data_IF_306656028649
#
_entry.id   IF_306656028649
#
_cell.length_a   1.000
_cell.length_b   1.000
_cell.length_c   1.000
_cell.angle_alpha   90.00
_cell.angle_beta   90.00
_cell.angle_gamma   90.00
#
_symmetry.space_group_name_H-M   'P 1'
#
loop_
_entity.id
_entity.type
_entity.pdbx_description
1 polymer ?
#
# COMPACT_ATOMS: atom_id res chain seq x y z
N UNK A 1 13.30 -28.83 -42.38
CA UNK A 1 12.75 -27.03 -42.13
C UNK A 1 13.85 -25.77 -42.39
N UNK A 2 13.42 -24.75 -43.29
CA UNK A 2 13.96 -24.01 -43.75
C UNK A 2 15.32 -23.40 -42.53
N UNK A 3 16.35 -22.78 -43.08
CA UNK A 3 17.67 -21.92 -42.17
C UNK A 3 16.40 -20.93 -41.18
N UNK A 4 15.30 -20.31 -42.00
CA UNK A 4 14.67 -19.62 -41.55
C UNK A 4 13.58 -19.78 -40.53
N UNK A 5 13.28 -20.77 -40.54
CA UNK A 5 12.71 -21.25 -39.59
C UNK A 5 13.65 -21.65 -38.39
N UNK A 6 14.87 -22.14 -38.51
CA UNK A 6 15.34 -22.44 -36.98
C UNK A 6 15.77 -21.16 -36.57
N UNK A 7 16.46 -20.11 -36.98
CA UNK A 7 16.60 -18.64 -36.77
C UNK A 7 15.56 -17.94 -35.82
N UNK A 8 14.58 -18.57 -36.40
CA UNK A 8 12.97 -18.03 -35.94
C UNK A 8 12.56 -18.68 -34.84
N UNK A 9 13.27 -19.81 -34.18
CA UNK A 9 13.03 -20.94 -33.20
C UNK A 9 13.90 -20.32 -32.24
N UNK A 10 15.38 -19.71 -32.51
CA UNK A 10 16.13 -19.92 -31.54
C UNK A 10 16.03 -18.28 -30.98
N UNK A 11 15.77 -17.38 -31.52
CA UNK A 11 15.36 -15.98 -31.01
C UNK A 11 13.91 -15.87 -30.42
N UNK A 12 13.42 -16.57 -31.04
CA UNK A 12 11.96 -17.11 -30.06
C UNK A 12 12.51 -17.55 -28.49
N UNK A 13 13.15 -18.51 -28.36
CA UNK A 13 13.96 -19.22 -27.22
C UNK A 13 14.31 -18.76 -26.35
N UNK A 14 15.60 -17.70 -27.09
CA UNK A 14 16.24 -16.64 -26.36
C UNK A 14 15.77 -15.52 -25.73
N UNK A 15 14.43 -15.19 -26.32
CA UNK A 15 13.62 -14.24 -25.77
C UNK A 15 13.12 -14.30 -24.90
N UNK A 16 12.43 -16.17 -24.53
CA UNK A 16 11.52 -16.76 -23.65
C UNK A 16 12.62 -16.88 -22.17
N UNK A 17 13.67 -16.80 -22.66
CA UNK A 17 15.52 -17.33 -21.97
C UNK A 17 15.41 -16.16 -21.21
N UNK A 18 15.35 -14.58 -22.10
CA UNK A 18 15.89 -13.76 -21.25
C UNK A 18 14.89 -12.83 -20.50
N UNK A 19 13.72 -13.23 -21.07
CA UNK A 19 12.07 -13.08 -20.41
C UNK A 19 12.27 -13.84 -18.76
N UNK A 20 12.51 -15.28 -19.11
CA UNK A 20 12.38 -15.98 -17.63
C UNK A 20 13.37 -15.26 -16.71
N UNK A 21 14.76 -15.37 -17.43
CA UNK A 21 16.00 -14.94 -16.68
C UNK A 21 15.61 -13.32 -15.95
N UNK A 22 14.60 -12.05 -16.68
CA UNK A 22 14.54 -10.95 -16.35
C UNK A 22 13.39 -11.39 -14.94
N UNK A 23 12.55 -12.26 -15.48
CA UNK A 23 12.00 -12.75 -14.27
C UNK A 23 12.58 -13.44 -13.29
N UNK A 24 13.34 -14.11 -13.05
CA UNK A 24 13.90 -14.86 -12.31
C UNK A 24 14.77 -13.72 -11.41
N UNK A 25 15.41 -12.54 -11.60
CA UNK A 25 15.72 -11.62 -11.34
C UNK A 25 15.26 -11.38 -9.75
N UNK A 26 13.86 -11.02 -10.13
CA UNK A 26 12.65 -10.74 -9.46
C UNK A 26 11.78 -11.02 -8.54
N UNK A 27 12.74 -12.58 -8.40
CA UNK A 27 12.19 -13.67 -7.20
C UNK A 27 13.00 -14.24 -6.66
N UNK A 28 14.10 -13.28 -6.23
CA UNK A 28 15.08 -13.69 -4.71
C UNK A 28 13.92 -13.82 -3.68
N UNK A 29 13.06 -14.53 -3.50
CA UNK A 29 11.55 -14.69 -2.41
C UNK A 29 12.39 -14.81 -1.06
N UNK A 30 12.30 -13.72 -0.63
CA UNK A 30 13.01 -13.53 0.97
C UNK A 30 12.50 -14.96 1.10
N UNK A 31 13.58 -15.64 2.16
CA UNK A 31 13.54 -16.51 3.37
C UNK A 31 12.51 -15.93 4.34
N UNK A 32 11.61 -15.49 4.42
CA UNK A 32 10.51 -15.45 6.00
C UNK A 32 9.21 -15.37 5.10
N UNK A 33 9.17 -16.96 6.40
CA UNK A 33 7.86 -17.27 6.24
C UNK A 33 6.94 -17.75 7.52
N UNK A 34 5.83 -17.73 7.71
CA UNK A 34 5.31 -18.34 9.13
C UNK A 34 5.66 -19.33 9.58
N UNK A 35 5.52 -18.95 11.05
CA UNK A 35 5.85 -20.06 12.23
C UNK A 35 4.70 -20.28 12.61
N UNK A 36 4.87 -21.57 13.07
CA UNK A 36 2.87 -21.68 13.87
C UNK A 36 3.15 -20.98 15.04
N UNK A 37 1.57 -20.40 15.20
CA UNK A 37 1.16 -19.40 16.53
C UNK A 37 1.15 -18.09 16.16
N UNK A 38 1.10 -17.57 15.03
CA UNK A 38 1.74 -16.34 14.10
C UNK A 38 2.99 -16.12 14.50
N UNK A 39 4.28 -17.38 14.87
CA UNK A 39 5.65 -16.29 14.44
C UNK A 39 5.92 -16.37 13.31
N UNK A 40 7.67 -15.82 12.86
CA UNK A 40 7.64 -15.53 11.46
C UNK A 40 9.55 -15.70 11.61
N UNK A 41 9.55 -16.69 10.72
CA UNK A 41 11.20 -17.15 10.31
C UNK A 41 12.02 -15.48 10.03
N UNK A 42 12.86 -15.36 10.56
CA UNK A 42 13.87 -14.68 10.06
C UNK A 42 14.84 -14.86 10.66
N UNK A 43 16.39 -14.79 9.19
CA UNK A 43 17.39 -15.42 9.80
C UNK A 43 17.71 -16.87 9.63
N UNK A 44 16.45 -17.53 9.56
CA UNK A 44 16.91 -19.01 9.52
C UNK A 44 16.33 -19.56 10.30
N UNK A 45 15.40 -18.35 11.64
CA UNK A 45 14.76 -18.77 12.91
C UNK A 45 13.62 -18.60 13.21
N UNK A 46 12.79 -19.27 13.81
CA UNK A 46 11.84 -18.23 14.61
C UNK A 46 11.81 -17.36 15.46
N UNK A 47 10.75 -16.37 15.28
CA UNK A 47 10.68 -15.25 15.95
C UNK A 47 9.02 -15.61 16.87
N UNK A 48 8.84 -15.88 17.67
CA UNK A 48 8.17 -16.60 18.83
C UNK A 48 7.04 -15.85 19.25
N UNK A 49 5.83 -15.98 19.69
CA UNK A 49 5.34 -14.78 20.95
C UNK A 49 6.23 -15.50 22.61
N UNK A 50 6.35 -14.14 23.16
CA UNK A 50 5.95 -14.58 24.41
C UNK A 50 5.43 -15.63 24.99
N UNK A 51 5.84 -16.84 25.94
CA UNK A 51 5.28 -17.82 26.28
C UNK A 51 5.44 -19.25 24.93
N UNK A 52 5.73 -18.77 23.86
CA UNK A 52 5.72 -19.74 23.06
C UNK A 52 7.43 -20.23 22.24
N UNK A 53 7.96 -21.18 21.93
CA UNK A 53 9.56 -21.37 21.82
C UNK A 53 9.21 -22.23 20.45
N UNK A 54 10.78 -22.93 20.83
CA UNK A 54 11.14 -24.10 19.57
C UNK A 54 11.25 -23.57 18.42
N UNK A 55 11.45 -24.32 17.11
CA UNK A 55 12.09 -24.00 15.76
C UNK A 55 10.50 -23.57 15.19
N UNK A 56 9.66 -23.81 15.51
CA UNK A 56 8.47 -23.51 14.86
C UNK A 56 7.35 -22.88 15.95
N UNK A 57 7.59 -22.34 16.95
CA UNK A 57 6.80 -21.11 18.04
C UNK A 57 6.27 -22.10 18.46
N UNK A 58 6.24 -23.84 18.63
CA UNK A 58 4.99 -24.65 19.54
C UNK A 58 4.76 -23.94 20.78
N UNK A 59 3.82 -24.52 21.41
CA UNK A 59 2.98 -24.31 23.00
C UNK A 59 4.12 -25.13 23.38
N UNK A 60 4.92 -24.28 24.40
CA UNK A 60 5.69 -24.70 25.71
C UNK A 60 5.47 -23.96 26.67
N UNK A 61 3.86 -23.86 27.28
CA UNK A 61 3.58 -22.94 28.51
C UNK A 61 2.38 -23.21 28.82
N UNK A 62 2.41 -23.13 30.04
CA UNK A 62 1.47 -23.04 30.93
C UNK A 62 0.70 -21.75 30.75
N UNK A 63 1.10 -20.32 30.57
CA UNK A 63 0.48 -19.51 30.82
C UNK A 63 -0.63 -19.56 29.90
N UNK A 64 -1.46 -18.98 30.75
CA UNK A 64 -3.07 -18.43 30.48
C UNK A 64 -3.23 -17.60 29.50
N UNK A 65 -2.08 -16.40 29.01
CA UNK A 65 -2.66 -15.82 27.82
C UNK A 65 -2.32 -17.07 26.95
N UNK A 66 -1.90 -17.88 26.53
CA UNK A 66 -1.56 -19.02 25.63
C UNK A 66 -3.00 -20.03 24.92
N UNK A 67 -3.92 -19.68 26.27
CA UNK A 67 -4.89 -20.58 26.09
C UNK A 67 -6.55 -20.21 25.66
N UNK A 68 -6.39 -18.52 25.37
CA UNK A 68 -7.24 -17.80 25.29
C UNK A 68 -7.96 -17.63 23.87
N UNK A 69 -9.61 -17.92 24.17
CA UNK A 69 -10.45 -17.84 22.91
C UNK A 69 -11.79 -16.83 22.81
N UNK A 70 -12.02 -16.13 21.89
CA UNK A 70 -13.10 -15.75 21.33
C UNK A 70 -14.24 -16.27 20.69
N UNK A 71 -15.46 -16.97 21.08
CA UNK A 71 -15.52 -17.69 20.68
C UNK A 71 -15.15 -19.02 20.09
N UNK A 72 -14.87 -19.02 18.75
CA UNK A 72 -14.24 -20.01 18.09
C UNK A 72 -12.83 -19.52 17.51
N UNK A 73 -12.31 -18.55 17.93
CA UNK A 73 -11.16 -17.23 17.77
C UNK A 73 -10.25 -17.86 18.19
N UNK A 74 -9.25 -18.59 18.04
CA UNK A 74 -7.92 -18.78 19.06
C UNK A 74 -7.05 -17.47 19.00
N UNK A 75 -7.13 -16.96 20.33
CA UNK A 75 -6.67 -15.66 20.44
C UNK A 75 -5.31 -15.98 21.60
N UNK A 76 -4.52 -17.08 21.63
CA UNK A 76 -3.42 -17.09 22.28
C UNK A 76 -2.60 -16.39 22.13
N UNK A 77 -1.74 -16.33 21.11
CA UNK A 77 -1.02 -16.02 20.44
C UNK A 77 -1.18 -14.41 20.87
N UNK A 78 -1.79 -14.10 20.07
CA UNK A 78 -2.45 -12.26 20.13
C UNK A 78 -2.33 -12.02 21.64
N UNK A 79 -3.05 -12.66 22.69
CA UNK A 79 -3.00 -12.38 23.89
C UNK A 79 -1.48 -12.20 24.41
N UNK A 80 -0.57 -13.17 24.34
CA UNK A 80 0.79 -13.17 25.04
C UNK A 80 1.63 -12.09 24.04
N UNK A 81 1.54 -12.40 23.01
CA UNK A 81 2.51 -10.72 22.15
C UNK A 81 1.93 -9.80 23.05
N UNK A 82 0.91 -9.17 23.20
CA UNK A 82 0.04 -8.16 23.93
C UNK A 82 0.31 -7.80 25.41
N UNK A 83 0.86 -9.00 25.89
CA UNK A 83 1.17 -9.07 27.32
C UNK A 83 2.62 -8.92 27.14
N UNK A 84 3.50 -8.86 25.97
CA UNK A 84 4.51 -8.68 25.76
C UNK A 84 5.00 -7.53 25.81
N UNK A 85 4.28 -6.82 24.99
CA UNK A 85 4.56 -5.39 24.63
C UNK A 85 3.78 -4.56 25.50
N UNK A 86 3.05 -4.84 26.41
CA UNK A 86 2.98 -4.22 28.10
C UNK A 86 4.28 -4.12 28.56
N UNK A 87 4.51 -5.63 28.97
CA UNK A 87 5.79 -5.68 30.04
C UNK A 87 6.82 -5.41 29.74
N UNK A 88 7.22 -5.15 28.50
CA UNK A 88 8.40 -4.13 27.81
C UNK A 88 8.03 -2.94 27.86
N UNK A 89 7.01 -2.40 27.98
CA UNK A 89 6.40 -0.86 27.80
C UNK A 89 6.55 -0.28 26.41
N UNK A 90 6.18 -1.13 25.34
CA UNK A 90 7.01 -1.20 23.93
C UNK A 90 7.22 0.72 23.64
N UNK A 91 6.33 1.41 23.80
CA UNK A 91 6.51 2.92 24.00
C UNK A 91 7.46 3.90 24.29
N UNK A 92 7.88 3.31 25.05
CA UNK A 92 9.55 3.69 25.62
C UNK A 92 10.32 2.83 25.01
N UNK A 93 10.53 1.46 24.36
CA UNK A 93 11.00 1.18 23.44
C UNK A 93 11.37 1.47 21.63
N UNK A 94 10.15 2.62 21.42
CA UNK A 94 10.01 3.28 20.48
C UNK A 94 11.84 3.70 19.56
N UNK A 95 11.58 3.64 18.32
CA UNK A 95 13.02 3.92 17.76
C UNK A 95 12.75 5.68 17.75
N UNK A 96 13.83 6.26 17.98
CA UNK A 96 14.51 7.69 17.76
C UNK A 96 14.49 7.81 16.14
N UNK A 97 14.25 9.17 16.24
CA UNK A 97 14.20 9.73 14.44
C UNK A 97 15.39 9.84 14.15
N UNK A 98 16.62 8.79 14.56
CA UNK A 98 17.92 8.89 13.94
C UNK A 98 18.15 7.90 12.91
N UNK A 99 18.83 8.41 11.40
CA UNK A 99 18.84 7.82 10.57
C UNK A 99 19.90 6.70 10.72
N UNK A 100 19.12 5.00 10.58
CA UNK A 100 20.11 4.17 10.66
C UNK A 100 20.77 3.96 9.78
N UNK A 101 21.91 3.59 9.36
CA UNK A 101 22.52 3.77 8.32
C UNK A 101 23.35 2.80 7.83
N UNK A 102 23.77 1.19 9.32
CA UNK A 102 24.79 0.48 8.35
C UNK A 102 23.32 -0.93 8.45
N UNK A 103 23.96 -2.05 7.29
CA UNK A 103 23.57 -3.09 7.38
C UNK A 103 22.67 -3.95 8.95
N UNK A 104 24.27 -3.51 9.61
CA UNK A 104 24.04 -4.76 10.74
C UNK A 104 22.71 -3.68 11.78
N UNK A 105 22.59 -2.51 12.00
CA UNK A 105 21.79 -2.54 12.86
C UNK A 105 20.92 -2.53 12.26
N UNK A 106 20.57 -2.14 11.05
CA UNK A 106 18.95 -2.48 10.50
C UNK A 106 18.64 -3.69 10.48
N UNK A 107 19.68 -4.73 10.62
CA UNK A 107 18.57 -6.26 10.57
C UNK A 107 18.48 -6.55 12.13
N UNK A 108 19.23 -6.12 12.88
CA UNK A 108 19.03 -6.24 14.54
C UNK A 108 17.52 -5.03 14.63
N UNK A 109 17.50 -3.84 14.37
CA UNK A 109 16.14 -3.52 14.63
C UNK A 109 14.90 -3.73 13.54
N UNK A 110 15.57 -4.45 13.00
CA UNK A 110 14.28 -5.58 11.60
C UNK A 110 13.54 -6.48 12.73
N UNK A 111 14.65 -7.06 13.65
CA UNK A 111 14.39 -8.53 14.05
C UNK A 111 13.96 -7.96 15.51
N UNK A 112 14.23 -7.11 15.94
CA UNK A 112 13.94 -6.13 17.17
C UNK A 112 12.04 -5.85 17.13
N UNK A 113 11.68 -5.17 15.84
CA UNK A 113 10.05 -4.47 15.57
C UNK A 113 9.51 -6.02 15.20
N UNK A 114 9.81 -7.01 14.65
CA UNK A 114 9.28 -8.20 14.36
C UNK A 114 9.41 -9.13 15.65
N UNK A 115 9.88 -8.84 16.85
CA UNK A 115 9.37 -9.30 18.12
C UNK A 115 8.93 -8.61 19.10
N UNK A 116 8.48 -7.88 18.67
CA UNK A 116 7.75 -6.63 19.54
C UNK A 116 5.84 -6.65 18.99
N UNK A 117 6.06 -6.28 17.58
CA UNK A 117 4.78 -6.05 16.88
C UNK A 117 4.01 -7.55 16.31
N UNK A 118 4.36 -8.97 16.64
CA UNK A 118 3.11 -9.78 16.58
C UNK A 118 2.20 -10.09 16.87
N UNK A 119 0.88 -11.37 16.72
CA UNK A 119 2.00 -12.04 15.79
C UNK A 119 1.62 -11.83 14.08
N UNK A 120 2.26 -12.70 13.70
CA UNK A 120 2.39 -12.30 12.15
C UNK A 120 1.24 -13.18 11.16
N UNK A 121 0.99 -12.90 10.24
CA UNK A 121 -0.41 -12.93 9.25
C UNK A 121 0.57 -12.96 7.75
N UNK A 122 0.23 -13.98 6.85
CA UNK A 122 0.03 -13.83 5.45
C UNK A 122 0.44 -12.63 5.11
N UNK A 123 -0.60 -11.24 5.02
CA UNK A 123 -0.54 -10.41 4.62
C UNK A 123 0.88 -9.62 5.31
N UNK A 124 1.37 -9.61 6.32
CA UNK A 124 2.74 -9.20 6.82
C UNK A 124 3.41 -9.77 6.36
N UNK A 125 3.70 -11.43 5.74
CA UNK A 125 5.05 -11.63 5.22
C UNK A 125 4.77 -11.07 3.80
N UNK A 126 3.86 -11.10 2.74
CA UNK A 126 3.59 -10.45 2.17
C UNK A 126 4.02 -8.78 1.50
N UNK A 127 3.74 -8.13 2.82
CA UNK A 127 4.17 -6.57 3.18
C UNK A 127 6.19 -6.69 3.08
N UNK A 128 6.20 -7.54 4.08
CA UNK A 128 7.72 -7.45 4.16
C UNK A 128 8.53 -8.09 3.04
N UNK A 129 8.06 -9.11 2.47
CA UNK A 129 8.76 -9.34 1.02
C UNK A 129 8.83 -7.99 0.12
N UNK A 130 7.82 -7.05 -0.14
CA UNK A 130 7.98 -6.21 -0.69
C UNK A 130 8.64 -4.94 -0.20
N UNK A 131 8.98 -5.32 1.32
CA UNK A 131 9.52 -4.14 1.26
C UNK A 131 11.05 -4.30 2.09
N UNK A 132 11.70 -5.78 2.32
CA UNK A 132 12.97 -5.41 2.69
C UNK A 132 13.60 -6.38 1.44
N UNK A 133 14.99 -6.40 1.66
CA UNK A 133 16.15 -7.37 1.04
C UNK A 133 16.79 -8.09 1.49
N UNK A 134 17.38 -9.27 1.38
CA UNK A 134 18.73 -9.67 2.08
C UNK A 134 19.89 -9.95 1.13
N UNK A 135 21.14 -9.39 2.13
CA UNK A 135 21.98 -9.17 1.17
C UNK A 135 22.65 -11.10 1.41
N UNK A 136 22.90 -11.32 0.09
CA UNK A 136 23.52 -12.70 0.00
C UNK A 136 24.31 -13.28 0.57
N UNK A 137 25.59 -12.50 0.55
CA UNK A 137 27.00 -12.80 1.77
C UNK A 137 26.90 -12.79 2.56
N UNK A 138 26.27 -11.87 3.61
CA UNK A 138 26.07 -11.74 5.30
C UNK A 138 24.77 -12.06 5.77
N UNK A 139 23.73 -12.87 4.55
CA UNK A 139 22.50 -13.38 5.49
C UNK A 139 21.82 -11.97 5.84
N UNK A 140 22.13 -10.73 5.84
CA UNK A 140 21.04 -9.59 6.70
C UNK A 140 20.28 -9.03 6.22
N UNK A 141 19.35 -8.97 6.59
CA UNK A 141 18.00 -7.80 6.04
C UNK A 141 18.14 -6.40 5.93
N UNK A 142 17.54 -5.70 5.43
CA UNK A 142 17.34 -4.32 5.61
C UNK A 142 16.45 -3.75 4.28
N UNK A 143 15.92 -2.62 5.02
CA UNK A 143 14.82 -1.61 3.95
C UNK A 143 15.42 -1.43 2.18
N UNK A 144 14.54 -1.81 1.68
CA UNK A 144 14.85 -2.04 0.49
C UNK A 144 15.31 -0.53 -0.82
N UNK A 145 14.36 0.33 0.24
CA UNK A 145 14.96 2.14 -0.29
C UNK A 145 15.55 2.50 0.86
N UNK A 146 16.06 2.20 1.78
CA UNK A 146 16.84 2.95 2.90
C UNK A 146 17.91 4.06 2.16
N UNK A 147 17.69 5.41 2.52
CA UNK A 147 18.92 6.44 1.78
C UNK A 147 19.14 6.55 0.50
N UNK A 148 18.27 6.47 0.01
CA UNK A 148 18.25 6.94 -1.39
C UNK A 148 17.59 7.98 -1.60
N UNK A 149 18.66 9.13 -2.01
CA UNK A 149 17.94 10.58 -2.15
C UNK A 149 17.47 10.27 -3.59
N UNK A 150 16.21 9.86 -3.89
CA UNK A 150 15.67 10.57 -5.37
C UNK A 150 15.58 12.00 -5.22
N UNK A 151 17.06 12.71 -5.96
CA UNK A 151 16.61 14.08 -6.25
C UNK A 151 16.48 13.91 -7.65
N UNK A 152 14.89 14.40 -7.16
CA UNK A 152 14.19 15.15 -8.73
C UNK A 152 14.87 16.53 -9.12
N UNK A 153 15.34 16.71 -9.95
CA UNK A 153 15.89 17.95 -10.12
C UNK A 153 14.51 18.99 -10.24
N UNK A 154 14.54 20.09 -9.08
CA UNK A 154 13.61 20.92 -9.52
C UNK A 154 13.79 22.13 -10.72
N UNK A 155 13.05 21.59 -11.78
CA UNK A 155 12.90 22.45 -12.63
C UNK A 155 11.23 22.11 -13.32
N UNK A 156 11.06 23.34 -14.10
CA UNK A 156 9.63 23.20 -14.63
C UNK A 156 9.09 22.31 -15.73
N UNK A 157 9.43 21.43 -15.62
CA UNK A 157 9.56 20.01 -16.84
C UNK A 157 8.24 19.66 -15.77
N UNK A 158 7.44 19.17 -17.11
CA UNK A 158 6.15 18.09 -16.49
C UNK A 158 6.45 17.05 -16.07
N UNK A 159 6.21 16.32 -15.06
CA UNK A 159 6.77 14.99 -14.49
C UNK A 159 5.64 14.03 -14.54
N UNK A 160 6.17 12.40 -15.02
CA UNK A 160 4.94 11.80 -14.30
C UNK A 160 4.35 11.73 -13.53
N UNK A 161 2.51 11.07 -12.95
CA UNK A 161 2.02 10.60 -12.14
C UNK A 161 2.13 9.76 -12.15
N UNK A 162 1.98 8.76 -10.85
CA UNK A 162 1.86 7.58 -10.53
C UNK A 162 0.05 7.18 -9.86
N UNK A 163 0.21 6.29 -10.12
CA UNK A 163 -1.58 5.47 -9.66
C UNK A 163 -1.41 4.28 -9.20
N UNK A 164 -2.39 4.27 -7.80
CA UNK A 164 -2.19 3.39 -7.34
C UNK A 164 -3.79 2.81 -7.08
N UNK A 165 -4.32 1.95 -7.79
CA UNK A 165 -5.94 1.95 -8.39
C UNK A 165 -5.87 0.28 -7.69
N UNK A 166 -7.02 0.88 -5.83
CA UNK A 166 -7.50 -0.77 -5.54
C UNK A 166 -8.70 -1.13 -5.89
N UNK A 167 -8.83 -2.65 -6.11
CA UNK A 167 -9.76 -2.82 -6.72
C UNK A 167 -10.71 -3.98 -6.38
N UNK A 168 -11.58 -4.17 -5.17
CA UNK A 168 -12.43 -4.82 -4.31
C UNK A 168 -12.72 -6.15 -4.96
N UNK A 169 -13.82 -5.27 -6.22
CA UNK A 169 -14.57 -6.17 -7.41
C UNK A 169 -13.95 -6.02 -9.01
N UNK A 170 -13.86 -6.41 -9.61
CA UNK A 170 -13.62 -6.31 -10.94
C UNK A 170 -14.79 -5.80 -12.00
N UNK A 171 -14.95 -4.47 -12.07
CA UNK A 171 -15.66 -4.15 -13.64
C UNK A 171 -14.78 -3.66 -14.47
N UNK A 172 -14.41 -4.42 -15.80
CA UNK A 172 -14.08 -3.82 -16.73
C UNK A 172 -14.52 -2.90 -17.15
N UNK A 173 -15.99 -2.51 -17.73
CA UNK A 173 -15.94 -1.01 -18.54
C UNK A 173 -15.87 0.26 -17.64
N UNK A 174 -15.85 0.17 -15.89
CA UNK A 174 -15.88 1.12 -15.33
C UNK A 174 -14.04 1.43 -15.36
N UNK A 175 -13.31 0.29 -14.99
CA UNK A 175 -11.88 0.43 -15.26
C UNK A 175 -11.55 1.08 -17.07
N UNK A 176 -11.95 0.48 -17.75
CA UNK A 176 -12.12 1.27 -19.14
C UNK A 176 -12.22 2.36 -19.37
N UNK A 177 -13.07 2.90 -18.80
CA UNK A 177 -13.80 4.68 -18.55
C UNK A 177 -12.62 5.23 -17.88
N UNK A 178 -12.13 5.13 -16.72
CA UNK A 178 -11.16 5.10 -15.71
C UNK A 178 -9.80 5.59 -16.73
N UNK A 179 -8.89 4.16 -17.36
CA UNK A 179 -8.16 4.30 -17.88
C UNK A 179 -8.17 5.22 -19.40
N UNK A 180 -9.14 5.43 -19.69
CA UNK A 180 -9.09 6.44 -20.99
C UNK A 180 -8.74 7.83 -21.06
N UNK A 181 -9.17 8.03 -19.14
CA UNK A 181 -8.87 9.55 -18.80
C UNK A 181 -7.96 9.13 -18.28
N UNK A 182 -7.58 8.70 -17.54
CA UNK A 182 -6.10 8.52 -16.88
C UNK A 182 -4.96 8.02 -17.66
N UNK A 183 -4.97 7.24 -18.38
CA UNK A 183 -3.95 6.91 -18.86
C UNK A 183 -2.95 7.45 -19.91
N UNK A 184 -1.46 7.79 -19.54
CA UNK A 184 -0.46 7.99 -20.35
C UNK A 184 1.00 6.76 -20.44
N UNK A 185 1.21 6.50 -21.48
CA UNK A 185 2.14 6.05 -21.86
C UNK A 185 3.27 5.87 -20.63
N UNK A 186 3.64 7.84 -19.93
CA UNK A 186 4.80 7.97 -19.56
C UNK A 186 4.16 8.16 -17.80
N UNK A 187 3.08 8.11 -17.64
CA UNK A 187 2.69 7.60 -15.99
C UNK A 187 2.88 6.34 -15.59
N UNK A 188 2.74 6.42 -14.39
CA UNK A 188 3.18 4.98 -13.82
C UNK A 188 1.82 4.71 -13.24
N UNK A 189 0.96 2.85 -13.08
CA UNK A 189 0.22 2.40 -12.73
C UNK A 189 0.53 0.99 -11.96
N UNK A 190 0.18 0.99 -10.57
CA UNK A 190 0.08 -0.27 -9.68
C UNK A 190 -1.17 -0.63 -9.70
N UNK A 191 -1.64 -1.48 -9.74
CA UNK A 191 -3.23 -1.71 -9.74
C UNK A 191 -2.67 -3.13 -8.70
N UNK A 192 -3.93 -3.03 -7.26
CA UNK A 192 -4.18 -3.84 -6.41
C UNK A 192 -5.58 -4.92 -7.00
N UNK A 193 -5.60 -6.18 -6.88
CA UNK A 193 -7.30 -6.77 -7.12
C UNK A 193 -6.97 -7.54 -5.46
N UNK A 194 -8.34 -7.03 -4.99
CA UNK A 194 -8.48 -8.33 -3.60
C UNK A 194 -8.24 -9.46 -4.06
N UNK A 195 -7.87 -10.41 -2.86
CA UNK A 195 -7.35 -12.14 -3.22
C UNK A 195 -8.83 -12.12 -2.62
N UNK A 196 -10.16 -11.69 -2.18
CA UNK A 196 -11.12 -12.10 -2.07
C UNK A 196 -11.81 -12.08 -3.51
N UNK A 197 -11.90 -11.57 -3.81
CA UNK A 197 -12.08 -11.28 -5.61
C UNK A 197 -11.55 -12.90 -6.60
N UNK A 198 -12.70 -13.44 -6.18
CA UNK A 198 -12.13 -15.01 -6.74
C UNK A 198 -12.80 -15.48 -8.45
N UNK A 199 -12.79 -14.52 -9.34
CA UNK A 199 -13.22 -14.26 -10.86
C UNK A 199 -12.14 -14.66 -11.71
N UNK A 200 -11.36 -15.77 -11.38
CA UNK A 200 -10.10 -15.60 -12.20
C UNK A 200 -10.48 -15.66 -13.97
N UNK A 201 -11.31 -16.00 -14.24
CA UNK A 201 -11.48 -15.39 -16.06
C UNK A 201 -11.43 -13.62 -15.97
N UNK A 202 -12.54 -13.23 -15.13
CA UNK A 202 -12.43 -11.50 -14.96
C UNK A 202 -11.03 -10.78 -14.85
N UNK A 203 -10.10 -11.46 -13.76
CA UNK A 203 -8.63 -11.22 -13.77
C UNK A 203 -7.95 -11.16 -14.97
N UNK A 204 -8.03 -12.24 -15.46
CA UNK A 204 -7.58 -12.89 -16.97
C UNK A 204 -7.70 -11.97 -17.64
N UNK A 205 -8.69 -11.18 -18.07
CA UNK A 205 -9.85 -10.25 -18.59
C UNK A 205 -9.07 -8.87 -18.63
N UNK A 206 -9.20 -8.55 -17.20
CA UNK A 206 -8.80 -7.79 -16.87
C UNK A 206 -6.91 -7.09 -17.23
N UNK A 207 -6.21 -8.49 -16.73
CA UNK A 207 -4.94 -8.26 -17.48
C UNK A 207 -4.53 -8.26 -19.31
N UNK A 208 -5.15 -8.51 -19.44
CA UNK A 208 -4.82 -9.12 -20.99
C UNK A 208 -5.66 -7.53 -21.55
N UNK A 209 -6.73 -6.91 -21.09
CA UNK A 209 -6.97 -5.50 -21.16
C UNK A 209 -5.91 -4.14 -20.92
N UNK A 210 -5.08 -4.39 -19.94
CA UNK A 210 -3.56 -3.68 -19.92
C UNK A 210 -2.55 -4.05 -20.55
N UNK A 211 -2.54 -5.30 -20.76
CA UNK A 211 -1.51 -5.84 -21.74
C UNK A 211 -1.72 -4.32 -23.57
N UNK A 212 -2.91 -4.80 -23.69
CA UNK A 212 -3.57 -4.15 -24.73
C UNK A 212 -3.69 -2.54 -24.82
N UNK A 213 -3.50 -1.96 -24.03
CA UNK A 213 -3.27 -0.73 -23.47
C UNK A 213 -2.01 -0.56 -23.79
N UNK A 214 -1.22 -1.01 -23.40
CA UNK A 214 -0.19 -0.19 -23.47
C UNK A 214 0.75 -1.09 -24.40
N UNK A 215 0.26 -1.96 -25.40
CA UNK A 215 0.75 -2.30 -26.62
C UNK A 215 0.55 -1.12 -27.32
N UNK A 216 -1.28 -0.77 -27.51
CA UNK A 216 -1.75 0.45 -28.30
C UNK A 216 -0.77 1.52 -28.19
N UNK A 217 -0.10 1.91 -26.99
CA UNK A 217 0.08 3.45 -26.47
C UNK A 217 1.68 3.70 -27.21
N UNK A 218 2.56 2.32 -27.48
CA UNK A 218 3.68 2.17 -27.94
C UNK A 218 3.59 1.98 -29.65
N UNK A 219 2.35 1.87 -30.06
CA UNK A 219 2.29 2.23 -31.42
C UNK A 219 1.82 3.26 -31.68
N UNK A 220 1.18 4.35 -30.92
CA UNK A 220 0.58 5.56 -31.63
C UNK A 220 1.72 6.04 -31.24
N UNK A 221 2.85 6.18 -30.31
CA UNK A 221 3.53 7.77 -29.79
C UNK A 221 4.86 6.85 -29.66
N UNK A 222 5.36 7.12 -30.68
CA UNK A 222 7.02 6.50 -30.56
C UNK A 222 8.34 7.05 -29.61
N UNK A 223 7.31 8.35 -29.50
CA UNK A 223 8.62 8.92 -28.15
C UNK A 223 8.68 8.00 -27.13
N UNK A 224 7.84 6.98 -26.68
CA UNK A 224 7.63 6.59 -25.53
C UNK A 224 7.81 4.94 -25.85
N UNK A 225 7.87 4.53 -27.02
CA UNK A 225 8.38 3.17 -27.49
C UNK A 225 9.55 2.04 -27.22
N UNK A 226 10.41 2.99 -26.50
CA UNK A 226 11.38 2.67 -25.59
C UNK A 226 10.83 2.68 -23.73
N UNK A 227 9.83 2.59 -23.55
CA UNK A 227 10.03 2.83 -22.35
C UNK A 227 9.20 1.32 -21.65
N UNK A 228 9.90 0.76 -20.73
CA UNK A 228 9.40 -0.60 -19.79
C UNK A 228 7.33 -0.13 -19.43
N UNK A 229 7.15 -1.44 -19.01
CA UNK A 229 5.94 -1.58 -18.70
C UNK A 229 5.56 -0.05 -17.78
N UNK A 230 4.48 0.38 -18.03
CA UNK A 230 3.76 1.56 -16.92
C UNK A 230 2.87 0.84 -16.63
N UNK A 231 2.60 -0.36 -16.12
CA UNK A 231 1.27 -0.86 -15.69
C UNK A 231 1.78 -2.19 -14.98
N UNK A 232 1.63 -2.18 -13.37
CA UNK A 232 2.07 -3.33 -12.91
C UNK A 232 0.49 -3.77 -12.18
N UNK A 233 0.13 -4.90 -12.65
CA UNK A 233 -0.73 -5.59 -11.57
C UNK A 233 -0.42 -6.64 -10.84
N UNK A 234 -0.43 -6.24 -9.21
CA UNK A 234 0.10 -6.88 -8.20
C UNK A 234 -0.23 -8.40 -8.11
N UNK A 235 0.65 -9.10 -8.51
CA UNK A 235 0.70 -10.92 -8.42
C UNK A 235 0.08 -11.50 -7.15
N UNK A 236 0.70 -10.65 -6.18
CA UNK A 236 0.84 -11.06 -4.27
C UNK A 236 -0.37 -10.10 -4.06
N UNK A 237 -1.85 -10.88 -4.38
CA UNK A 237 -2.59 -9.62 -3.90
C UNK A 237 -2.95 -9.87 -2.10
N UNK A 238 -3.07 -9.08 -1.86
CA UNK A 238 -3.31 -8.71 -0.22
C UNK A 238 -4.71 -9.24 0.08
N UNK A 239 -5.01 -10.00 1.37
CA UNK A 239 -6.34 -9.78 1.92
C UNK A 239 -7.56 -8.89 2.28
N UNK A 240 -7.64 -7.69 1.44
CA UNK A 240 -8.10 -6.37 1.66
C UNK A 240 -9.48 -6.68 2.74
N UNK A 241 -8.80 -6.64 4.27
CA UNK A 241 -10.05 -5.90 5.14
C UNK A 241 -10.19 -4.37 5.18
N UNK A 242 -11.77 -4.78 5.16
CA UNK A 242 -12.09 -3.12 5.98
C UNK A 242 -11.56 -3.29 7.06
N UNK A 243 -11.19 -1.99 7.42
CA UNK A 243 -10.84 -1.63 9.30
C UNK A 243 -9.14 -1.68 9.29
N UNK A 244 -8.91 -3.05 8.13
CA UNK A 244 -7.27 -4.08 9.02
C UNK A 244 -6.50 -3.08 7.92
N UNK A 245 -5.46 -3.44 8.42
CA UNK A 245 -3.97 -2.69 8.11
C UNK A 245 -3.36 -3.00 6.62
N UNK A 246 -4.02 -4.62 6.22
CA UNK A 246 -3.78 -4.63 4.80
C UNK A 246 -3.93 -3.65 3.74
N UNK A 247 -4.90 -2.70 3.95
CA UNK A 247 -5.13 -1.71 3.15
C UNK A 247 -3.97 -0.50 3.00
N UNK A 248 -3.11 -0.79 4.25
CA UNK A 248 -2.00 0.35 3.99
C UNK A 248 -0.87 -0.69 3.38
N UNK A 249 -0.77 -1.65 3.87
CA UNK A 249 -0.21 -2.69 3.38
C UNK A 249 -0.53 -2.48 1.64
N UNK A 250 -1.17 -2.47 0.91
CA UNK A 250 -1.16 -2.27 -0.73
C UNK A 250 -0.69 -1.12 -0.91
N UNK A 251 -1.00 -0.40 -0.40
CA UNK A 251 -0.18 1.38 -0.62
C UNK A 251 1.03 1.36 -0.31
N UNK A 252 1.67 0.63 0.15
CA UNK A 252 3.00 0.61 0.77
C UNK A 252 3.70 -0.03 -0.26
N UNK A 253 3.08 -1.46 -0.54
CA UNK A 253 3.97 -2.36 -1.51
C UNK A 253 3.66 -1.77 -2.77
N UNK A 254 2.24 -0.84 -3.30
CA UNK A 254 2.54 -0.43 -4.10
C UNK A 254 3.35 0.79 -4.67
N UNK A 255 4.11 1.56 -3.47
CA UNK A 255 4.65 2.71 -3.76
C UNK A 255 6.51 1.64 -3.93
N UNK A 256 7.01 0.70 -3.69
CA UNK A 256 7.82 -0.38 -3.93
C UNK A 256 8.00 -0.20 -5.22
N UNK A 257 6.92 -1.00 -5.87
CA UNK A 257 7.03 -1.23 -7.06
C UNK A 257 6.69 0.29 -7.83
N UNK A 258 6.79 1.01 -7.33
CA UNK A 258 6.38 2.47 -8.34
C UNK A 258 7.81 2.84 -8.44
N UNK A 259 8.68 2.76 -7.15
CA UNK A 259 9.95 3.29 -7.05
C UNK A 259 11.04 2.21 -7.81
N UNK A 260 10.47 0.92 -8.01
CA UNK A 260 11.17 -0.22 -8.80
C UNK A 260 10.68 0.14 -10.04
N UNK A 261 9.67 0.44 -10.55
CA UNK A 261 9.41 0.66 -12.36
C UNK A 261 10.41 2.45 -12.69
N UNK A 262 10.39 2.99 -11.61
CA UNK A 262 11.02 4.37 -12.19
C UNK A 262 12.63 3.92 -12.23
N UNK A 263 12.94 2.94 -11.38
CA UNK A 263 15.02 2.08 -11.25
C UNK A 263 14.72 1.34 -12.99
N UNK A 264 13.73 0.72 -13.21
CA UNK A 264 13.86 -0.03 -14.13
C UNK A 264 13.89 1.16 -16.06
N UNK A 265 13.07 1.96 -15.56
CA UNK A 265 12.79 3.16 -16.43
C UNK A 265 14.08 3.81 -16.73
N UNK A 266 14.93 4.27 -15.68
CA UNK A 266 16.25 4.93 -15.34
C UNK A 266 17.37 4.28 -16.04
N UNK A 267 17.12 2.63 -15.79
CA UNK A 267 18.01 1.67 -16.34
C UNK A 267 17.99 1.48 -17.92
N UNK A 268 16.73 1.57 -18.88
CA UNK A 268 16.70 1.12 -20.14
C UNK A 268 16.80 2.68 -20.56
N UNK A 269 16.17 3.90 -20.51
CA UNK A 269 16.33 5.05 -21.13
C UNK A 269 17.36 6.20 -21.05
N UNK A 270 18.54 5.93 -19.75
CA UNK A 270 19.20 6.75 -19.56
C UNK A 270 19.05 7.86 -18.53
N UNK A 271 18.08 8.06 -18.27
CA UNK A 271 17.55 9.81 -17.56
C UNK A 271 16.73 9.22 -16.40
N UNK A 272 16.90 9.99 -15.37
CA UNK A 272 16.31 10.49 -13.84
C UNK A 272 14.82 11.49 -13.93
N UNK A 273 15.55 12.05 -14.75
CA UNK A 273 14.58 13.71 -14.73
C UNK A 273 13.01 13.23 -15.30
N UNK A 274 12.68 12.23 -16.59
CA UNK A 274 11.81 12.21 -17.01
C UNK A 274 11.31 10.60 -16.25
N UNK A 275 11.84 10.28 -15.59
CA UNK A 275 11.77 8.75 -15.30
C UNK A 275 10.86 8.89 -13.72
N UNK A 276 11.55 9.89 -12.92
CA UNK A 276 10.30 10.12 -11.41
C UNK A 276 9.76 11.25 -11.47
N UNK A 277 8.41 10.04 -11.17
CA UNK A 277 6.75 10.71 -10.85
C UNK A 277 6.89 11.50 -9.70
N UNK A 278 5.96 12.62 -9.68
CA UNK A 278 6.43 14.14 -8.72
C UNK A 278 5.34 13.12 -7.76
N UNK A 279 4.28 12.67 -7.83
CA UNK A 279 3.32 12.23 -6.92
C UNK A 279 2.49 10.98 -7.31
N UNK A 280 2.00 10.12 -6.16
CA UNK A 280 1.14 9.05 -6.40
C UNK A 280 -0.39 9.92 -5.56
N UNK A 281 -1.22 8.96 -6.18
CA UNK A 281 -2.60 9.26 -6.11
C UNK A 281 -3.32 7.96 -6.11
N UNK A 282 -2.90 7.75 -4.78
CA UNK A 282 -4.24 6.50 -4.53
C UNK A 282 -6.14 6.41 -5.04
N UNK A 283 -6.57 5.80 -5.57
CA UNK A 283 -7.95 5.26 -6.07
C UNK A 283 -8.76 4.19 -6.16
N UNK A 284 -9.83 4.19 -5.65
CA UNK A 284 -10.48 3.33 -5.76
C UNK A 284 -11.04 2.85 -7.01
N UNK A 285 -11.98 1.99 -7.19
CA UNK A 285 -12.75 1.61 -8.64
C UNK A 285 -14.20 2.52 -8.73
N UNK A 286 -14.17 2.80 -7.99
CA UNK A 286 -15.11 4.09 -7.16
C UNK A 286 -15.02 5.55 -7.51
N UNK A 287 -13.68 6.14 -7.41
CA UNK A 287 -13.04 7.01 -7.67
C UNK A 287 -13.17 7.82 -9.10
N UNK A 288 -13.81 9.10 -9.09
CA UNK A 288 -13.95 9.70 -11.01
C UNK A 288 -13.24 11.28 -11.11
N UNK A 289 -12.76 11.25 -11.85
CA UNK A 289 -11.57 12.78 -11.88
C UNK A 289 -12.95 13.32 -12.21
N UNK A 290 -12.68 14.51 -11.78
CA UNK A 290 -13.29 16.29 -11.93
C UNK A 290 -12.53 17.04 -12.49
N UNK A 291 -11.18 16.65 -13.01
CA UNK A 291 -10.01 17.32 -13.81
C UNK A 291 -9.91 16.70 -15.04
N UNK A 292 -9.23 17.64 -16.28
CA UNK A 292 -8.46 16.69 -16.82
C UNK A 292 -7.25 16.45 -16.51
N UNK A 293 -6.11 15.40 -17.25
CA UNK A 293 -5.08 14.91 -16.43
C UNK A 293 -3.85 15.49 -17.12
N UNK A 294 -4.20 16.48 -18.39
CA UNK A 294 -2.96 17.73 -18.35
C UNK A 294 -2.79 18.55 -17.39
N UNK A 295 -4.50 19.10 -17.27
CA UNK A 295 -4.11 20.06 -15.63
C UNK A 295 -4.01 19.24 -14.52
N UNK A 296 -4.07 18.29 -13.86
CA UNK A 296 -3.80 17.58 -13.07
C UNK A 296 -2.51 17.21 -12.84
N UNK A 297 -1.56 17.05 -14.12
CA UNK A 297 -0.14 17.10 -14.15
C UNK A 297 0.58 18.44 -14.14
N UNK A 298 0.11 19.06 -14.65
CA UNK A 298 0.42 20.58 -14.32
C UNK A 298 0.53 21.23 -13.33
N UNK A 299 -0.77 21.07 -12.54
CA UNK A 299 -0.90 21.59 -11.14
C UNK A 299 -0.08 20.71 -9.84
N UNK A 300 0.46 19.59 -9.84
CA UNK A 300 1.00 18.78 -9.60
C UNK A 300 2.45 19.12 -9.33
N UNK A 301 2.86 19.27 -10.80
CA UNK A 301 4.11 19.85 -11.11
C UNK A 301 4.81 20.98 -10.33
N UNK A 302 3.80 21.81 -10.69
CA UNK A 302 4.09 23.10 -10.00
C UNK A 302 4.48 22.81 -8.63
N UNK A 303 3.31 22.03 -7.68
CA UNK A 303 3.69 22.03 -6.58
C UNK A 303 4.66 21.01 -6.03
N UNK A 304 5.12 20.18 -6.98
CA UNK A 304 6.26 18.92 -6.35
C UNK A 304 6.32 18.73 -4.80
N UNK A 305 6.94 20.18 -4.35
CA UNK A 305 7.33 19.73 -2.75
C UNK A 305 5.95 19.86 -1.70
N UNK A 306 5.03 19.79 -2.44
CA UNK A 306 3.83 19.79 -1.71
C UNK A 306 2.66 18.06 -1.30
N UNK A 307 2.62 17.70 -0.24
CA UNK A 307 1.57 16.69 -0.12
C UNK A 307 0.29 16.73 -0.30
N UNK A 308 -0.80 16.53 -0.58
CA UNK A 308 -2.24 16.81 0.08
C UNK A 308 -2.58 15.57 1.02
N UNK A 309 -2.53 15.57 2.19
CA UNK A 309 -2.98 14.73 3.36
C UNK A 309 -3.71 15.36 4.10
N UNK A 310 -4.93 15.09 4.49
CA UNK A 310 -5.80 15.13 5.57
C UNK A 310 -5.33 14.79 6.69
N UNK A 311 -5.34 15.62 7.22
CA UNK A 311 -4.45 15.63 8.73
C UNK A 311 -5.80 16.89 9.90
N UNK A 312 -6.39 16.00 10.66
CA UNK A 312 -6.98 16.90 11.55
C UNK A 312 -6.81 16.18 12.99
N UNK A 313 -7.18 16.98 13.74
CA UNK A 313 -8.05 16.04 15.24
C UNK A 313 -8.37 14.57 15.50
N UNK A 314 -8.03 14.40 16.63
CA UNK A 314 -8.76 13.28 16.93
C UNK A 314 -9.97 13.23 17.21
N UNK A 315 -11.09 12.77 16.03
CA UNK A 315 -12.39 13.03 16.38
C UNK A 315 -12.77 11.65 16.93
N UNK A 316 -12.62 10.31 17.28
CA UNK A 316 -13.35 9.31 17.51
C UNK A 316 -12.19 8.10 18.50
N UNK A 317 -12.10 8.36 19.47
CA UNK A 317 -11.12 7.88 20.77
C UNK A 317 -11.37 6.24 20.63
N UNK A 318 -12.90 5.99 20.30
CA UNK A 318 -13.16 4.62 20.45
C UNK A 318 -12.01 3.50 19.53
N UNK A 319 -11.76 4.07 18.01
CA UNK A 319 -10.54 3.13 17.33
C UNK A 319 -9.23 2.96 18.23
N UNK A 320 -9.13 3.93 19.11
CA UNK A 320 -7.43 3.92 19.52
C UNK A 320 -7.71 3.53 21.25
N UNK A 321 -9.05 2.96 21.70
CA UNK A 321 -9.18 2.73 23.29
C UNK A 321 -9.19 1.15 23.25
N UNK A 322 -9.68 0.50 21.99
CA UNK A 322 -10.12 -0.78 21.82
C UNK A 322 -8.59 -1.30 21.04
N UNK A 323 -8.73 -2.87 21.20
CA UNK A 323 -7.63 -3.62 20.37
C UNK A 323 -8.45 -4.53 19.21
N UNK A 324 -8.18 -4.57 18.40
CA UNK A 324 -8.66 -4.88 17.14
C UNK A 324 -7.60 -6.29 16.27
N UNK A 325 -8.49 -7.23 16.09
CA UNK A 325 -7.67 -8.48 15.28
C UNK A 325 -8.52 -8.78 14.21
N UNK A 326 -7.86 -9.31 13.45
CA UNK A 326 -7.94 -10.25 11.50
C UNK A 326 -8.73 -11.53 12.50
N UNK A 327 -10.01 -11.41 12.69
CA UNK A 327 -10.68 -13.08 12.93
C UNK A 327 -11.16 -13.61 11.27
N UNK A 328 -10.92 -14.76 11.68
CA UNK A 328 -10.71 -15.64 10.20
C UNK A 328 -12.81 -15.86 9.99
N UNK A 329 -12.91 -16.30 8.71
CA UNK A 329 -12.40 -16.13 7.88
C UNK A 329 -11.92 -14.44 7.45
N UNK A 330 -12.94 -13.55 7.67
CA UNK A 330 -13.34 -12.09 6.51
C UNK A 330 -13.35 -10.92 7.96
N UNK A 331 -13.00 -10.81 9.01
CA UNK A 331 -13.47 -9.65 9.74
C UNK A 331 -12.54 -9.51 10.68
N UNK A 332 -12.08 -7.71 10.82
CA UNK A 332 -11.98 -6.92 11.47
C UNK A 332 -12.53 -6.83 12.59
N UNK A 333 -12.34 -7.28 13.87
CA UNK A 333 -13.60 -7.96 14.96
C UNK A 333 -12.70 -7.26 16.06
N UNK A 334 -13.31 -6.04 16.97
CA UNK A 334 -13.00 -6.00 18.30
C UNK A 334 -12.59 -7.20 19.53
N UNK A 335 -11.39 -6.78 19.94
CA UNK A 335 -11.38 -7.75 21.07
C UNK A 335 -12.17 -7.31 22.49
N UNK A 336 -12.83 -8.38 22.95
CA UNK A 336 -13.48 -8.12 24.16
C UNK A 336 -12.83 -7.82 25.41
N UNK A 337 -13.30 -6.96 25.77
CA UNK A 337 -12.46 -5.91 27.12
C UNK A 337 -12.38 -7.62 28.45
N UNK A 338 -13.14 -7.70 28.32
CA UNK A 338 -13.15 -9.43 29.63
C UNK A 338 -11.58 -9.98 28.82
N UNK A 339 -11.97 -10.38 27.71
CA UNK A 339 -10.24 -11.25 27.54
C UNK A 339 -8.93 -10.65 28.21
N UNK A 340 -9.20 -9.24 28.28
CA UNK A 340 -8.26 -8.41 29.07
C UNK A 340 -7.77 -8.70 30.21
N UNK A 341 -9.24 -8.58 30.99
CA UNK A 341 -9.08 -8.48 32.43
C UNK A 341 -9.07 -10.09 32.91
N UNK A 342 -9.34 -11.15 32.18
CA UNK A 342 -9.96 -12.53 32.81
C UNK A 342 -8.52 -13.24 32.60
N UNK A 343 -8.07 -12.65 30.94
CA UNK A 343 -6.37 -13.77 30.87
C UNK A 343 -5.10 -13.20 30.36
N UNK A 344 -4.84 -12.59 31.51
CA UNK A 344 -3.54 -11.33 31.26
C UNK A 344 -2.80 -11.22 30.30
N UNK A 345 -3.74 -10.79 29.05
CA UNK A 345 -3.71 -10.15 28.01
C UNK A 345 -2.44 -9.25 28.02
N UNK A 346 -2.26 -8.36 28.89
CA UNK A 346 -1.71 -7.06 29.16
C UNK A 346 -2.60 -6.01 28.90
N UNK A 347 -2.61 -5.01 28.52
CA UNK A 347 -3.51 -3.72 28.75
C UNK A 347 -3.98 -3.60 27.00
N UNK A 348 -5.32 -3.49 26.97
CA UNK A 348 -6.01 -2.91 26.25
C UNK A 348 -5.75 -1.85 25.36
N UNK A 349 -6.06 -1.39 24.23
CA UNK A 349 -5.81 -0.26 23.15
C UNK A 349 -4.97 -0.47 22.52
N UNK A 350 -4.56 0.66 22.01
CA UNK A 350 -3.43 1.06 20.70
C UNK A 350 -2.89 2.53 21.17
N UNK A 351 -3.45 3.13 22.18
CA UNK A 351 -2.92 4.45 22.61
C UNK A 351 -1.51 4.64 23.16
N UNK A 352 -1.61 3.23 23.83
CA UNK A 352 0.33 3.13 24.95
C UNK A 352 0.69 2.41 24.09
N UNK A 353 0.81 2.50 22.64
CA UNK A 353 1.86 1.91 22.04
C UNK A 353 2.50 2.42 20.99
N UNK A 354 1.54 3.68 20.70
CA UNK A 354 1.73 4.55 19.53
C UNK A 354 1.20 5.93 20.03
N UNK A 355 2.15 7.09 19.11
CA UNK A 355 1.92 8.39 19.71
C UNK A 355 0.58 8.64 18.86
N UNK A 356 -0.52 8.68 18.67
CA UNK A 356 -1.52 9.44 17.73
C UNK A 356 -1.77 10.29 18.27
N UNK A 357 -1.42 11.60 17.09
CA UNK A 357 -2.09 12.79 17.41
C UNK A 357 -2.95 13.36 16.26
N UNK A 358 -2.92 12.90 15.25
CA UNK A 358 -3.34 13.07 14.06
C UNK A 358 -4.18 12.05 12.89
N UNK A 359 -5.50 12.54 12.65
CA UNK A 359 -6.70 11.57 12.12
C UNK A 359 -6.68 12.12 10.68
N UNK A 360 -7.31 11.41 9.61
CA UNK A 360 -7.47 11.94 8.28
C UNK A 360 -8.64 10.97 7.27
N UNK A 361 -7.84 11.58 6.25
CA UNK A 361 -8.82 10.33 5.64
C UNK A 361 -7.93 9.22 4.69
N UNK A 362 -8.28 8.04 4.44
CA UNK A 362 -7.22 7.29 3.66
C UNK A 362 -7.35 7.90 2.25
N UNK A 363 -8.01 8.35 1.59
CA UNK A 363 -7.70 9.19 0.09
C UNK A 363 -6.47 10.17 0.21
N UNK A 364 -5.69 10.02 -0.68
CA UNK A 364 -4.52 11.20 -0.56
C UNK A 364 -3.97 11.54 -1.73
N UNK A 365 -2.82 12.49 -1.99
CA UNK A 365 -1.99 12.98 -3.26
C UNK A 365 -0.59 12.90 -2.61
N UNK A 366 0.70 12.14 -2.30
CA UNK A 366 1.81 12.31 -1.71
C UNK A 366 2.50 12.47 -2.47
N UNK A 367 3.48 13.36 -2.50
CA UNK A 367 4.59 13.53 -3.00
C UNK A 367 5.55 12.65 -3.11
N UNK A 368 6.36 12.22 -3.82
CA UNK A 368 7.49 11.01 -4.11
C UNK A 368 8.55 11.09 -3.25
N UNK A 369 8.69 11.98 -2.56
CA UNK A 369 9.81 12.17 -1.45
C UNK A 369 9.18 11.26 0.05
N UNK A 370 7.85 12.06 0.12
CA UNK A 370 7.02 11.74 1.21
C UNK A 370 6.93 10.15 1.03
N UNK A 371 6.30 9.70 -0.14
CA UNK A 371 5.74 8.15 -0.13
C UNK A 371 7.31 7.56 -0.14
N UNK A 372 8.49 7.68 -0.75
CA UNK A 372 9.52 7.35 0.27
C UNK A 372 10.20 7.07 1.03
N UNK A 373 9.92 7.96 1.91
CA UNK A 373 10.07 7.79 3.11
C UNK A 373 9.51 7.26 4.39
N UNK A 374 8.16 6.79 3.65
CA UNK A 374 7.22 5.45 4.03
C UNK A 374 7.72 4.48 4.12
N UNK A 375 8.13 3.98 3.03
CA UNK A 375 8.70 2.43 2.70
C UNK A 375 10.35 2.68 2.95
N UNK A 376 11.06 3.69 2.82
CA UNK A 376 12.67 3.79 3.00
C UNK A 376 13.23 3.85 4.61
N UNK A 377 12.24 4.53 5.66
CA UNK A 377 12.62 5.15 7.14
C UNK A 377 12.00 3.99 8.10
N UNK A 378 13.31 3.65 9.39
CA UNK A 378 12.64 2.19 9.89
C UNK A 378 11.51 3.14 10.85
N UNK A 379 11.53 3.83 11.41
CA UNK A 379 10.36 4.94 11.63
C UNK A 379 9.18 4.92 11.50
N UNK A 380 9.25 4.89 10.23
CA UNK A 380 7.81 4.85 9.05
C UNK A 380 6.97 3.34 9.25
N UNK A 381 8.11 2.52 9.07
CA UNK A 381 7.83 0.96 9.15
C UNK A 381 7.79 0.72 11.13
N UNK A 382 7.83 1.50 12.04
CA UNK A 382 7.56 1.09 13.27
C UNK A 382 6.57 1.14 13.78
N UNK A 383 6.29 2.90 13.27
CA UNK A 383 4.82 3.38 13.42
C UNK A 383 3.63 2.37 12.57
N UNK A 384 3.64 2.18 11.54
CA UNK A 384 2.78 0.84 10.84
C UNK A 384 2.53 -0.07 11.89
N UNK A 385 3.72 -1.10 12.16
CA UNK A 385 3.56 -1.97 12.77
C UNK A 385 2.84 -1.90 14.17
N UNK A 386 3.17 -0.55 14.86
CA UNK A 386 2.04 0.00 15.77
C UNK A 386 1.10 -0.17 15.94
N UNK A 387 0.59 0.46 14.56
CA UNK A 387 -1.09 0.13 13.83
C UNK A 387 -1.57 -0.76 13.48
N UNK A 388 -0.68 -1.93 14.04
CA UNK A 388 -1.43 -3.70 13.19
C UNK A 388 -2.58 -3.47 13.85
N UNK A 389 -3.09 -3.80 15.27
CA UNK A 389 -4.47 -4.28 16.32
C UNK A 389 -5.32 -2.85 15.99
N UNK A 390 -5.14 -1.96 14.94
CA UNK A 390 -5.49 -0.62 15.40
C UNK A 390 -7.02 -0.83 14.25
N UNK A 391 -8.02 0.02 14.52
CA UNK A 391 -9.24 0.25 13.41
C UNK A 391 -8.94 1.55 12.17
N UNK A 392 -8.75 0.88 11.24
CA UNK A 392 -8.89 1.92 10.04
C UNK A 392 -7.61 2.50 10.15
N UNK A 393 -6.46 1.66 10.31
CA UNK A 393 -5.08 2.03 10.44
C UNK A 393 -4.62 3.03 9.09
N UNK A 394 -5.81 2.89 8.38
CA UNK A 394 -5.48 3.62 6.91
C UNK A 394 -5.93 5.05 6.64
N UNK A 395 -6.58 5.29 7.53
CA UNK A 395 -6.74 6.98 8.08
C UNK A 395 -5.81 7.29 8.95
N UNK A 396 -5.06 6.78 9.90
CA UNK A 396 -4.14 7.08 10.66
C UNK A 396 -2.63 6.64 10.38
N UNK A 397 -2.39 6.35 9.57
CA UNK A 397 -1.16 5.68 9.74
C UNK A 397 0.14 6.66 8.41
N UNK A 398 -0.63 7.53 7.41
CA UNK A 398 0.15 7.93 6.51
C UNK A 398 0.18 9.95 7.53
N UNK A 399 -0.69 10.03 8.46
CA UNK A 399 -1.04 11.38 9.48
C UNK A 399 0.11 11.46 10.55
N UNK A 400 0.11 10.16 10.72
CA UNK A 400 0.93 9.83 11.98
C UNK A 400 2.55 9.76 11.79
N UNK A 401 2.85 9.10 10.76
CA UNK A 401 4.09 8.94 10.10
C UNK A 401 5.05 10.63 9.52
N UNK A 402 4.00 11.55 9.29
CA UNK A 402 3.86 12.79 8.99
C UNK A 402 4.99 13.12 10.16
N UNK A 403 4.68 13.41 11.16
CA UNK A 403 5.35 13.70 12.63
C UNK A 403 6.84 13.35 12.82
N UNK A 404 7.14 12.30 12.26
CA UNK A 404 8.39 11.53 12.07
C UNK A 404 9.03 11.91 10.61
N UNK A 405 8.44 12.27 9.78
CA UNK A 405 9.19 12.52 8.37
C UNK A 405 10.34 14.04 8.69
N UNK A 406 11.71 13.70 8.18
CA UNK A 406 12.52 14.73 8.34
C UNK A 406 12.63 15.66 7.26
N UNK A 407 11.63 16.52 7.50
CA UNK A 407 10.89 17.91 6.72
C UNK A 407 12.28 18.58 5.25
N UNK A 408 12.50 17.88 4.51
CA UNK A 408 12.70 18.43 3.53
C UNK A 408 12.84 20.17 3.21
N UNK A 409 13.65 20.82 3.51
CA UNK A 409 13.30 21.99 2.72
C UNK A 409 12.37 22.57 1.58
N UNK A 410 11.17 23.42 1.85
CA UNK A 410 10.42 23.37 1.03
C UNK A 410 9.40 22.27 0.80
N UNK A 411 9.36 21.36 1.50
CA UNK A 411 8.49 20.36 1.71
C UNK A 411 7.02 21.22 2.31
N UNK A 412 5.90 20.89 2.02
CA UNK A 412 4.96 21.30 2.88
C UNK A 412 3.59 20.07 2.75
N UNK A 413 2.81 20.18 3.83
CA UNK A 413 1.37 19.52 3.84
C UNK A 413 0.58 20.71 3.41
N UNK A 414 -0.63 20.09 2.56
CA UNK A 414 -2.06 20.60 2.33
C UNK A 414 -3.55 19.90 3.23
N UNK A 415 -3.73 20.29 3.86
CA UNK A 415 -4.52 19.46 4.65
C UNK A 415 -6.52 19.43 3.26
N UNK A 416 -6.67 19.98 2.40
CA UNK A 416 -7.27 19.70 1.56
C UNK A 416 -6.76 18.39 0.64
N UNK A 417 -7.29 17.36 0.47
CA UNK A 417 -6.86 15.94 -0.43
C UNK A 417 -7.61 16.68 -1.67
N UNK A 418 -7.96 17.38 -2.14
CA UNK A 418 -8.67 17.79 -3.58
C UNK A 418 -9.49 16.37 -3.74
N UNK A 419 -9.87 15.78 -2.75
CA UNK A 419 -11.25 15.16 -3.13
C UNK A 419 -12.43 14.86 -2.52
N UNK A 420 -13.29 14.91 -3.34
CA UNK A 420 -14.52 14.99 -2.09
C UNK A 420 -15.35 13.99 -1.96
N UNK A 421 -16.56 12.99 -0.91
CA UNK A 421 -16.56 12.40 -0.84
C UNK A 421 -18.27 12.84 -0.53
N UNK A 422 -19.48 12.03 -0.54
CA UNK A 422 -20.98 12.20 -0.51
C UNK A 422 -21.22 11.98 1.34
N UNK A 423 -20.45 12.33 1.83
CA UNK A 423 -20.22 11.91 3.30
C UNK A 423 -22.06 11.92 3.78
N UNK A 424 -22.86 12.38 3.27
CA UNK A 424 -24.47 12.49 3.84
C UNK A 424 -25.57 11.84 2.88
N UNK A 425 -24.98 11.72 1.87
CA UNK A 425 -25.89 10.73 0.94
C UNK A 425 -25.92 8.90 0.86
N UNK A 426 -26.92 8.64 1.42
CA UNK A 426 -27.39 7.52 1.38
C UNK A 426 -26.38 7.17 2.75
N UNK A 427 -25.94 7.58 3.68
CA UNK A 427 -24.96 7.22 5.06
C UNK A 427 -25.39 5.96 5.53
N UNK A 428 -26.65 5.07 5.73
CA UNK A 428 -26.74 4.13 6.18
C UNK A 428 -27.35 2.39 5.28
N UNK A 429 -27.01 3.34 3.75
CA UNK A 429 -27.05 2.13 3.00
C UNK A 429 -25.51 0.98 2.71
N UNK A 430 -25.63 0.00 3.17
CA UNK A 430 -25.18 -1.31 3.29
C UNK A 430 -24.87 -1.71 1.73
N UNK A 431 -24.46 -0.89 0.76
CA UNK A 431 -23.79 -1.78 0.05
C UNK A 431 -23.33 -0.26 -1.31
N UNK A 432 -23.54 -1.07 -2.42
CA UNK A 432 -22.87 -0.05 -3.98
C UNK A 432 -23.94 1.02 -3.73
N UNK A 433 -24.27 1.44 -2.99
CA UNK A 433 -25.23 2.89 -3.03
C UNK A 433 -24.63 3.62 -2.32
N UNK A 434 -23.96 3.24 -1.11
CA UNK A 434 -23.91 4.25 0.41
C UNK A 434 -22.57 5.53 -0.79
N UNK A 435 -23.21 6.70 -0.37
CA UNK A 435 -22.26 7.81 -0.63
C UNK A 435 -21.98 8.03 -2.27
N UNK A 436 -22.92 7.08 -2.80
CA UNK A 436 -23.10 7.21 -4.24
C UNK A 436 -23.25 8.92 -4.59
N UNK A 437 -22.96 9.55 -5.76
CA UNK A 437 -22.84 11.10 -6.30
C UNK A 437 -24.22 10.59 -7.58
N UNK A 438 -25.15 11.49 -7.03
CA UNK A 438 -26.06 11.51 -7.90
C UNK A 438 -25.87 12.60 -9.01
N UNK A 439 -26.73 12.80 -9.81
CA UNK A 439 -26.43 13.62 -11.29
C UNK A 439 -26.80 14.94 -10.45
N UNK A 440 -27.66 15.60 -9.65
CA UNK A 440 -27.35 16.57 -8.33
C UNK A 440 -26.49 17.27 -8.00
N UNK A 441 -25.86 15.85 -7.72
CA UNK A 441 -24.37 16.37 -6.94
C UNK A 441 -23.52 16.60 -7.87
N UNK A 442 -23.29 16.62 -9.22
CA UNK A 442 -22.73 16.82 -10.20
C UNK A 442 -22.70 18.18 -10.77
N UNK A 443 -23.63 18.84 -11.06
CA UNK A 443 -23.70 20.31 -10.57
C UNK A 443 -23.44 21.23 -9.83
N UNK A 444 -23.59 20.77 -8.43
CA UNK A 444 -23.00 21.51 -7.26
C UNK A 444 -21.11 21.12 -7.29
N UNK A 445 -20.73 20.24 -8.23
CA UNK A 445 -18.63 20.30 -8.04
C UNK A 445 -18.57 21.49 -8.55
N UNK A 446 -17.46 21.86 -7.77
CA UNK A 446 -16.97 23.23 -8.34
C UNK A 446 -16.02 23.18 -8.90
N UNK A 447 -15.36 22.03 -8.93
CA UNK A 447 -13.88 21.72 -10.10
C UNK A 447 -12.74 22.43 -9.78
N UNK A 448 -13.21 22.55 -8.35
CA UNK A 448 -11.82 22.72 -7.17
C UNK A 448 -10.97 21.15 -6.94
N UNK A 449 -11.96 20.13 -6.88
CA UNK A 449 -11.93 18.53 -6.08
C UNK A 449 -11.06 18.24 -7.51
N UNK A 450 -10.23 17.47 -7.50
CA UNK A 450 -9.55 16.72 -8.46
C UNK A 450 -10.50 15.41 -8.97
N UNK A 451 -10.95 14.33 -7.83
CA UNK A 451 -11.46 13.64 -8.16
C UNK A 451 -12.68 13.41 -6.75
N UNK A 452 -14.15 13.15 -7.16
CA UNK A 452 -15.16 12.53 -6.53
C UNK A 452 -15.45 11.04 -6.51
N UNK A 453 -16.21 10.51 -5.01
CA UNK A 453 -16.77 9.81 -5.03
C UNK A 453 -17.97 9.43 -4.10
N UNK A 454 -18.42 8.59 -4.47
CA UNK A 454 -18.33 7.31 -5.62
C UNK A 454 -19.48 7.00 -6.54
N UNK A 455 -18.28 6.93 -7.76
CA UNK A 455 -19.40 6.96 -8.79
C UNK A 455 -19.23 5.20 -9.65
N UNK A 456 -20.36 4.31 -9.27
CA UNK A 456 -20.24 3.10 -9.22
C UNK A 456 -20.35 2.49 -10.56
N UNK A 457 -20.03 1.48 -10.80
CA UNK A 457 -20.46 0.91 -12.26
C UNK A 457 -21.86 1.28 -13.19
N UNK A 458 -22.88 0.85 -12.41
CA UNK A 458 -24.10 1.17 -13.15
C UNK A 458 -24.42 2.39 -13.48
N UNK A 459 -24.22 3.71 -12.67
CA UNK A 459 -24.32 5.06 -12.80
C UNK A 459 -23.55 5.48 -14.08
N UNK A 460 -24.16 5.08 -15.12
CA UNK A 460 -23.53 5.67 -16.35
C UNK A 460 -23.58 6.72 -16.88
N UNK A 461 -24.63 7.72 -16.89
CA UNK A 461 -25.62 8.83 -16.28
C UNK A 461 -24.28 9.75 -15.83
N UNK A 462 -23.95 9.63 -14.51
CA UNK A 462 -23.38 10.17 -13.62
C UNK A 462 -21.86 10.70 -14.25
N UNK A 463 -21.01 9.01 -14.66
CA UNK A 463 -20.08 9.64 -15.13
C UNK A 463 -20.12 10.29 -16.54
N UNK A 464 -21.03 10.24 -17.54
CA UNK A 464 -21.23 11.25 -18.74
C UNK A 464 -21.55 12.45 -18.53
N UNK A 465 -22.06 12.57 -17.18
CA UNK A 465 -22.29 13.99 -16.66
C UNK A 465 -21.16 14.61 -16.12
N UNK A 466 -20.16 13.92 -15.39
CA UNK A 466 -19.10 14.31 -15.02
C UNK A 466 -17.65 14.72 -16.16
N UNK A 467 -17.76 13.79 -16.62
CA UNK A 467 -16.97 13.70 -18.80
C UNK A 467 -17.19 14.81 -19.06
N UNK A 468 -18.71 15.24 -19.47
CA UNK A 468 -18.97 16.61 -20.09
C UNK A 468 -18.56 17.77 -19.52
N UNK A 469 -18.92 17.64 -18.43
CA UNK A 469 -19.18 19.06 -17.16
C UNK A 469 -17.43 19.36 -17.02
N UNK A 470 -17.07 18.50 -17.14
CA UNK A 470 -15.03 18.74 -16.50
C UNK A 470 -14.19 18.56 -17.69
N UNK A 471 -14.74 17.89 -18.96
CA UNK A 471 -13.85 17.93 -19.98
C UNK A 471 -12.41 17.07 -19.63
N UNK A 472 -13.36 15.72 -19.08
CA UNK A 472 -11.96 14.99 -18.41
C UNK A 472 -11.85 13.55 -19.95
N UNK A 473 -11.86 13.49 -20.81
CA UNK A 473 -11.63 13.07 -21.71
C UNK A 473 -10.52 13.83 -22.82
N UNK A 474 -9.10 14.02 -23.16
CA UNK A 474 -9.02 14.70 -23.86
C UNK A 474 -8.85 14.47 -25.85
#
# INVERSE_FOLDING_TARGET
MSKNNQLILIVSLLFLIVNVIVAYEYQNELDIKLCENGGIEFSGSCICPYSYSGNKCEINSTEICSTVKDGDADLGNFCCWNKYRASINAKAQALGNNAIVNESEQHSKLESLLKVYGPWSKNDILYFNYLFKKNSDTGKYSLKYLNLEYNVPNDNRLKPLAFVLMIHNVDIESIDTLFKILYKPYHYFVIHIDSNYNNASQIELLEQYFENVQAESKKSDSKYKDYPSNIHVLKRSYYGLWGGISLVYIELSSYTVLFDMVKERINKIGSNENSQWSHVINLSANDFPTISLAKLQEFLTQNQNTSYLADCCIINTFRFNYTFYEKFPKKYDMVSTNIFLENDCGREGSYQYVDICQYGTQWHILNHKYAHYLIGDMKAVEVLLSLKFFWVPDETFFQASKRYYPLPIGHKFEVDVRRTTMWSTNSDAHDSSRFAVSLADVEKLSGREFFVRKVYPHQKDVKEAIIKKFHTIE
#
